data_IF_888941974724
#
_entry.id   IF_888941974724
#
_cell.length_a   1.000
_cell.length_b   1.000
_cell.length_c   1.000
_cell.angle_alpha   90.00
_cell.angle_beta   90.00
_cell.angle_gamma   90.00
#
_symmetry.space_group_name_H-M   'P 1'
#
loop_
_entity.id
_entity.type
_entity.pdbx_description
1 polymer ?
#
# COMPACT_ATOMS: atom_id res chain seq x y z
N UNK A 1 -24.47 -1.70 17.78
CA UNK A 1 -22.70 -1.66 17.74
C UNK A 1 -22.64 -2.18 17.93
N UNK A 2 -22.25 -3.05 19.01
CA UNK A 2 -21.85 -4.32 19.77
C UNK A 2 -22.12 -5.50 18.93
N UNK A 3 -23.22 -5.99 18.30
CA UNK A 3 -23.06 -7.48 17.76
C UNK A 3 -22.72 -6.93 16.39
N UNK A 4 -22.38 -6.12 15.68
CA UNK A 4 -22.10 -5.83 14.63
C UNK A 4 -20.31 -5.56 14.72
N UNK A 5 -19.32 -5.24 15.78
CA UNK A 5 -17.96 -5.35 16.56
C UNK A 5 -17.63 -6.45 15.96
N UNK A 6 -18.95 -7.84 17.44
CA UNK A 6 -18.44 -8.96 17.61
C UNK A 6 -17.98 -9.36 15.90
N UNK A 7 -19.35 -8.94 15.51
CA UNK A 7 -19.01 -9.72 13.96
C UNK A 7 -17.68 -9.55 13.61
N UNK A 8 -17.39 -8.41 13.07
CA UNK A 8 -16.08 -7.96 12.49
C UNK A 8 -15.27 -8.95 13.28
N UNK A 9 -15.01 -8.47 14.53
CA UNK A 9 -14.01 -9.18 15.20
C UNK A 9 -14.02 -10.85 14.95
N UNK A 10 -15.04 -11.28 14.73
CA UNK A 10 -14.97 -13.09 14.64
C UNK A 10 -15.00 -13.89 13.32
N UNK A 11 -15.77 -12.66 12.59
CA UNK A 11 -15.97 -13.57 11.42
C UNK A 11 -15.36 -12.93 9.84
N UNK A 12 -15.37 -11.22 10.22
CA UNK A 12 -14.45 -10.69 9.15
C UNK A 12 -13.29 -10.54 9.06
N UNK A 13 -12.44 -10.32 9.97
CA UNK A 13 -11.19 -10.21 10.32
C UNK A 13 -10.60 -11.42 9.70
N UNK A 14 -10.78 -12.21 10.85
CA UNK A 14 -9.82 -13.59 9.93
C UNK A 14 -10.54 -14.29 8.89
N UNK A 15 -11.40 -14.13 8.11
CA UNK A 15 -11.49 -14.47 6.60
C UNK A 15 -10.56 -13.21 6.10
N UNK A 16 -10.43 -11.89 6.11
CA UNK A 16 -9.54 -11.14 5.62
C UNK A 16 -8.52 -11.44 5.53
N UNK A 17 -7.72 -11.90 7.31
CA UNK A 17 -6.55 -12.27 7.47
C UNK A 17 -5.63 -13.48 6.25
N UNK A 18 -6.98 -14.28 6.22
CA UNK A 18 -6.40 -15.12 5.46
C UNK A 18 -6.25 -14.82 3.68
N UNK A 19 -6.97 -13.53 3.79
CA UNK A 19 -6.97 -13.18 2.53
C UNK A 19 -5.17 -12.58 2.13
N UNK A 20 -5.46 -11.68 3.38
CA UNK A 20 -4.18 -11.22 3.03
C UNK A 20 -2.61 -12.17 3.54
N UNK A 21 -2.79 -13.30 4.03
CA UNK A 21 -1.88 -14.10 4.22
C UNK A 21 -1.57 -15.14 2.98
N UNK A 22 -2.53 -15.27 2.01
CA UNK A 22 -2.35 -16.24 0.51
C UNK A 22 -1.28 -15.94 -0.01
N UNK A 23 -0.32 -16.74 -0.21
CA UNK A 23 1.26 -17.07 -1.17
C UNK A 23 0.49 -15.72 -2.13
N UNK A 24 -0.46 -16.11 -2.82
CA UNK A 24 -0.97 -15.30 -4.13
C UNK A 24 -0.65 -13.76 -3.65
N UNK A 25 -1.68 -13.34 -3.24
CA UNK A 25 -2.13 -12.08 -3.22
C UNK A 25 -0.56 -11.55 -2.30
N UNK A 26 0.16 -11.89 -1.33
CA UNK A 26 1.01 -11.77 -1.08
C UNK A 26 2.31 -11.20 -1.50
N UNK A 27 2.53 -12.34 -2.59
CA UNK A 27 3.69 -12.33 -3.75
C UNK A 27 3.17 -11.04 -4.63
N UNK A 28 1.54 -10.94 -5.05
CA UNK A 28 1.52 -9.75 -6.06
C UNK A 28 1.50 -8.55 -5.12
N UNK A 29 1.12 -8.09 -4.28
CA UNK A 29 1.40 -7.28 -2.91
C UNK A 29 2.84 -6.79 -3.11
N UNK A 30 3.89 -7.83 -2.65
CA UNK A 30 5.12 -7.01 -2.77
C UNK A 30 6.25 -7.48 -3.58
N UNK A 31 5.94 -7.94 -5.05
CA UNK A 31 6.04 -7.48 -5.85
C UNK A 31 5.38 -5.62 -6.41
N UNK A 32 4.67 -5.59 -6.17
CA UNK A 32 4.33 -4.25 -6.36
C UNK A 32 5.13 -2.93 -5.31
N UNK A 33 5.22 -3.51 -4.32
CA UNK A 33 6.16 -3.00 -3.37
C UNK A 33 6.99 -2.84 -3.39
N UNK A 34 7.73 -3.62 -4.31
CA UNK A 34 9.33 -3.93 -4.64
C UNK A 34 9.75 -3.20 -6.00
N UNK A 35 8.66 -2.62 -6.40
CA UNK A 35 8.68 -1.19 -7.74
C UNK A 35 8.41 -0.05 -6.92
N UNK A 36 8.10 0.57 -5.71
CA UNK A 36 8.40 2.00 -4.76
C UNK A 36 9.33 2.51 -5.39
N UNK A 37 10.73 1.93 -5.03
CA UNK A 37 11.69 2.94 -5.29
C UNK A 37 11.98 3.57 -6.44
N UNK A 38 11.80 2.49 -7.77
CA UNK A 38 11.35 3.12 -9.27
C UNK A 38 10.49 4.07 -9.61
N UNK A 39 9.14 4.53 -8.75
CA UNK A 39 7.98 4.81 -8.60
C UNK A 39 8.62 5.81 -8.51
N UNK A 40 9.15 6.19 -7.03
CA UNK A 40 9.79 7.11 -6.21
C UNK A 40 10.70 7.99 -7.04
N UNK A 41 11.77 7.37 -7.67
CA UNK A 41 12.96 7.78 -8.60
C UNK A 41 12.09 8.49 -9.72
N UNK A 42 11.07 8.33 -10.24
CA UNK A 42 10.40 8.29 -11.57
C UNK A 42 9.65 9.57 -11.46
N UNK A 43 8.88 9.45 -9.99
CA UNK A 43 8.73 10.64 -9.95
C UNK A 43 9.53 12.31 -9.09
N UNK A 44 10.57 12.29 -8.92
CA UNK A 44 11.82 13.01 -8.71
C UNK A 44 11.79 13.79 -10.65
N UNK A 45 11.95 12.50 -11.23
CA UNK A 45 12.12 12.87 -13.02
C UNK A 45 11.09 14.13 -13.30
N UNK A 46 10.15 13.22 -13.04
CA UNK A 46 8.70 13.72 -13.64
C UNK A 46 8.75 14.97 -12.90
N UNK A 47 8.70 15.39 -11.63
CA UNK A 47 9.35 16.94 -10.80
C UNK A 47 10.10 18.07 -11.22
N UNK A 48 11.87 17.36 -11.76
CA UNK A 48 12.40 18.37 -12.87
C UNK A 48 11.93 18.36 -13.47
N UNK A 49 11.18 17.77 -14.69
CA UNK A 49 10.88 18.43 -15.83
C UNK A 49 10.01 19.54 -16.20
N UNK A 50 9.50 19.79 -14.72
CA UNK A 50 8.99 21.10 -14.87
C UNK A 50 10.12 22.42 -14.58
N UNK A 51 11.00 22.02 -14.26
CA UNK A 51 12.15 23.14 -14.67
C UNK A 51 12.33 23.62 -16.29
N UNK A 52 12.01 22.05 -17.02
CA UNK A 52 12.50 22.53 -18.58
C UNK A 52 11.13 23.83 -19.26
N UNK A 53 10.18 23.76 -18.33
CA UNK A 53 9.59 25.06 -18.70
C UNK A 53 10.02 26.51 -18.77
N UNK A 54 10.80 26.58 -17.24
CA UNK A 54 11.72 27.69 -17.22
C UNK A 54 13.34 27.82 -17.41
N UNK A 55 13.82 26.68 -17.97
CA UNK A 55 14.84 26.83 -18.26
C UNK A 55 14.45 25.45 -19.41
N UNK A 56 14.77 26.11 -20.69
CA UNK A 56 14.62 25.26 -21.74
C UNK A 56 15.88 24.56 -21.90
N UNK A 57 17.02 25.58 -21.76
CA UNK A 57 18.25 24.66 -22.12
C UNK A 57 19.00 23.47 -21.30
N UNK A 58 18.20 23.14 -19.97
CA UNK A 58 18.77 21.98 -19.53
C UNK A 58 18.22 20.68 -20.02
N UNK A 59 18.71 19.38 -19.91
CA UNK A 59 18.71 18.49 -20.63
C UNK A 59 16.92 17.67 -19.98
N UNK A 60 16.26 16.89 -21.22
CA UNK A 60 15.09 16.67 -20.97
C UNK A 60 15.11 15.44 -19.82
N UNK A 61 14.29 15.75 -18.86
CA UNK A 61 14.26 14.70 -17.46
C UNK A 61 13.48 13.55 -17.95
N UNK A 62 12.75 13.56 -19.33
CA UNK A 62 11.58 12.71 -19.70
C UNK A 62 12.45 11.56 -19.99
N UNK A 63 13.64 11.38 -20.20
CA UNK A 63 14.04 10.57 -20.51
C UNK A 63 14.42 9.19 -19.35
N UNK A 64 15.15 9.89 -18.30
CA UNK A 64 15.59 8.77 -17.45
C UNK A 64 13.77 8.50 -16.49
N UNK A 65 12.33 9.47 -16.57
CA UNK A 65 11.58 9.38 -16.11
C UNK A 65 10.62 7.62 -17.20
N UNK A 66 10.97 7.86 -18.42
CA UNK A 66 10.75 6.64 -19.17
C UNK A 66 11.91 5.42 -18.99
N UNK A 67 13.14 5.56 -18.26
CA UNK A 67 13.57 4.68 -18.33
C UNK A 67 13.19 3.92 -16.47
N UNK A 68 12.59 4.59 -15.49
CA UNK A 68 11.87 4.13 -14.62
C UNK A 68 10.29 4.34 -14.63
N UNK A 69 9.21 4.77 -14.21
CA UNK A 69 8.33 5.08 -14.87
C UNK A 69 7.64 3.83 -15.84
N UNK A 70 8.56 4.36 -17.30
CA UNK A 70 7.59 3.38 -18.35
C UNK A 70 7.83 1.80 -18.61
N UNK A 71 8.86 1.52 -17.30
CA UNK A 71 9.35 0.09 -17.06
C UNK A 71 8.88 -0.82 -16.07
N UNK A 72 7.72 -0.30 -15.38
CA UNK A 72 7.14 -0.78 -14.56
C UNK A 72 6.06 -1.82 -14.34
N UNK A 73 5.56 -2.62 -15.52
CA UNK A 73 4.74 -3.71 -16.30
C UNK A 73 6.19 -4.85 -15.81
N UNK A 74 6.92 -3.83 -16.90
CA UNK A 74 8.30 -5.27 -17.04
C UNK A 74 8.95 -5.57 -15.65
N UNK A 75 9.12 -4.31 -14.95
CA UNK A 75 9.46 -5.31 -13.45
C UNK A 75 8.48 -6.05 -12.61
N UNK A 76 7.24 -5.66 -12.74
CA UNK A 76 6.18 -6.76 -11.83
C UNK A 76 5.79 -7.77 -12.85
N UNK A 77 5.87 -8.23 -13.72
CA UNK A 77 5.77 -9.57 -14.35
C UNK A 77 7.12 -10.29 -14.45
N UNK A 78 8.27 -9.73 -13.44
CA UNK A 78 9.40 -10.32 -13.33
C UNK A 78 9.34 -10.83 -11.89
N UNK A 79 9.17 -9.94 -11.20
CA UNK A 79 8.83 -9.81 -9.42
C UNK A 79 7.62 -10.98 -9.15
N UNK A 80 6.57 -10.95 -9.71
CA UNK A 80 5.32 -12.08 -9.66
C UNK A 80 5.64 -13.10 -9.05
N UNK A 81 6.45 -13.49 -10.22
CA UNK A 81 7.03 -14.90 -10.24
C UNK A 81 8.13 -15.52 -9.46
N UNK A 82 8.81 -14.49 -9.21
CA UNK A 82 10.34 -14.94 -8.17
C UNK A 82 9.92 -14.65 -6.84
N UNK A 83 8.52 -13.62 -6.52
CA UNK A 83 8.55 -13.61 -5.10
C UNK A 83 7.65 -14.91 -5.28
N UNK A 84 6.80 -15.60 -5.72
CA UNK A 84 5.84 -16.80 -5.51
C UNK A 84 6.86 -17.94 -5.04
N UNK A 85 7.58 -18.28 -6.07
CA UNK A 85 8.73 -19.13 -5.74
C UNK A 85 9.52 -19.18 -4.66
N UNK A 86 10.00 -18.08 -4.29
CA UNK A 86 10.38 -17.59 -3.06
C UNK A 86 9.62 -18.55 -1.51
N UNK A 87 8.46 -17.69 -1.85
CA UNK A 87 7.28 -17.91 -0.87
C UNK A 87 7.14 -19.33 -0.86
N UNK A 88 7.09 -20.12 -2.20
CA UNK A 88 6.89 -21.45 -1.53
C UNK A 88 8.12 -22.64 -1.63
N UNK A 89 9.48 -21.62 -1.45
CA UNK A 89 10.51 -22.11 -1.53
C UNK A 89 11.34 -22.82 -1.93
N UNK A 90 10.59 -22.77 -3.48
CA UNK A 90 11.55 -22.54 -4.83
C UNK A 90 12.77 -21.89 -4.99
N UNK A 91 13.74 -21.40 -4.00
CA UNK A 91 14.51 -20.25 -4.54
C UNK A 91 15.50 -20.67 -5.50
N UNK A 92 15.57 -21.91 -6.00
CA UNK A 92 16.99 -22.51 -7.02
C UNK A 92 16.14 -21.91 -8.56
N UNK A 93 14.46 -21.63 -8.43
CA UNK A 93 14.44 -21.71 -10.04
C UNK A 93 13.96 -20.10 -10.01
N UNK A 94 13.53 -19.12 -9.13
CA UNK A 94 12.95 -18.23 -8.51
C UNK A 94 13.49 -16.93 -10.16
N UNK A 95 14.61 -16.87 -10.11
CA UNK A 95 15.37 -15.99 -11.17
C UNK A 95 14.48 -16.64 -12.71
N UNK A 96 15.09 -17.60 -12.66
CA UNK A 96 14.38 -18.27 -14.14
C UNK A 96 13.01 -17.89 -14.31
N UNK A 97 12.10 -18.18 -13.39
CA UNK A 97 10.76 -17.64 -13.01
C UNK A 97 10.12 -16.32 -13.54
N UNK A 98 10.71 -15.25 -12.79
CA UNK A 98 11.16 -14.00 -13.31
C UNK A 98 11.29 -13.67 -14.69
N UNK A 99 12.40 -14.33 -15.02
CA UNK A 99 12.76 -14.02 -16.76
C UNK A 99 11.49 -14.75 -17.52
N UNK A 100 11.03 -15.73 -16.94
CA UNK A 100 9.74 -16.31 -17.80
C UNK A 100 8.36 -15.27 -18.01
N UNK A 101 8.38 -14.82 -16.84
CA UNK A 101 7.27 -13.64 -16.42
C UNK A 101 7.54 -12.86 -17.35
N UNK A 102 8.20 -11.87 -17.72
CA UNK A 102 8.92 -11.10 -18.65
C UNK A 102 8.92 -11.33 -19.72
N UNK A 103 8.98 -12.43 -20.21
CA UNK A 103 9.14 -12.85 -21.65
C UNK A 103 7.62 -13.07 -21.90
N UNK A 104 6.84 -14.07 -21.09
CA UNK A 104 5.41 -13.99 -21.09
C UNK A 104 4.85 -12.86 -21.50
N UNK A 105 4.85 -11.56 -20.61
CA UNK A 105 4.62 -9.82 -20.81
C UNK A 105 4.86 -9.46 -22.46
N UNK A 106 6.09 -10.04 -22.30
CA UNK A 106 6.80 -9.32 -24.23
C UNK A 106 6.19 -10.23 -25.43
N UNK A 107 5.90 -11.35 -25.03
CA UNK A 107 4.67 -11.98 -26.00
C UNK A 107 3.70 -11.30 -25.73
N UNK A 108 3.17 -11.51 -24.73
CA UNK A 108 1.26 -10.94 -24.39
C UNK A 108 1.46 -9.45 -25.37
N UNK A 109 1.92 -8.24 -25.15
CA UNK A 109 2.65 -6.86 -25.79
C UNK A 109 2.46 -7.04 -27.27
N UNK A 110 2.99 -7.76 -27.81
CA UNK A 110 3.04 -7.98 -29.21
C UNK A 110 4.07 -7.15 -29.77
N UNK A 111 5.62 -7.29 -30.57
CA UNK A 111 6.23 -6.40 -30.50
C UNK A 111 5.73 -5.71 -31.96
N UNK A 112 6.04 -4.57 -31.74
CA UNK A 112 5.06 -3.25 -33.48
C UNK A 112 6.91 -3.73 -34.03
N UNK A 113 6.32 -3.24 -35.53
CA UNK A 113 7.55 -3.45 -36.58
C UNK A 113 7.97 -1.65 -36.53
N UNK A 114 8.37 -1.61 -35.74
CA UNK A 114 9.43 -0.24 -36.02
C UNK A 114 10.20 0.34 -37.30
N UNK A 115 10.57 1.43 -37.65
CA UNK A 115 11.46 1.31 -39.20
C UNK A 115 12.34 0.55 -39.01
N UNK A 116 12.68 0.10 -40.14
CA UNK A 116 13.38 -0.99 -40.55
C UNK A 116 13.68 -2.24 -40.15
N UNK A 117 12.69 -2.54 -39.79
CA UNK A 117 11.92 -3.95 -39.68
C UNK A 117 12.41 -4.47 -38.01
N UNK A 118 13.13 -3.59 -37.39
CA UNK A 118 13.41 -3.69 -35.74
C UNK A 118 12.07 -4.06 -35.28
N UNK A 119 11.85 -5.43 -33.89
CA UNK A 119 10.64 -4.95 -33.00
C UNK A 119 10.75 -3.99 -32.13
N UNK A 120 10.29 -3.17 -31.66
CA UNK A 120 9.93 -2.25 -30.73
C UNK A 120 8.62 -2.53 -30.12
N UNK A 121 8.69 -2.20 -28.58
CA UNK A 121 7.33 -1.93 -28.01
C UNK A 121 6.98 -0.76 -27.63
N UNK A 122 6.08 -0.42 -26.92
CA UNK A 122 5.00 0.80 -26.58
C UNK A 122 5.61 1.14 -25.08
N UNK A 123 5.42 2.10 -25.07
CA UNK A 123 6.23 2.79 -23.38
C UNK A 123 4.56 2.26 -22.32
N UNK A 124 3.96 2.70 -23.56
CA UNK A 124 2.21 3.10 -22.52
C UNK A 124 2.14 1.43 -21.52
N UNK A 125 2.54 0.24 -22.16
CA UNK A 125 2.62 -1.52 -22.35
C UNK A 125 3.54 -1.72 -21.32
N UNK A 126 4.56 -1.47 -21.44
CA UNK A 126 5.43 -1.62 -20.68
C UNK A 126 5.59 -0.76 -19.49
N UNK A 127 4.57 0.38 -19.39
CA UNK A 127 4.88 1.46 -17.90
C UNK A 127 3.39 0.96 -17.52
N UNK A 128 2.62 1.74 -16.37
CA UNK A 128 1.53 1.39 -15.62
C UNK A 128 0.30 0.95 -16.35
N UNK A 129 0.11 1.32 -17.58
CA UNK A 129 -0.45 1.17 -18.46
C UNK A 129 -0.61 -0.63 -18.61
N UNK A 130 0.39 -1.13 -18.84
CA UNK A 130 0.40 -2.14 -18.75
C UNK A 130 0.51 -3.23 -17.42
N UNK A 131 0.46 -2.47 -16.43
CA UNK A 131 0.41 -3.30 -14.92
C UNK A 131 -0.66 -4.53 -14.77
N UNK A 132 -1.71 -4.44 -15.53
CA UNK A 132 -2.68 -5.47 -15.47
C UNK A 132 -2.56 -6.74 -16.22
N UNK A 133 -1.64 -6.66 -17.44
CA UNK A 133 -1.26 -7.33 -18.06
C UNK A 133 -0.40 -8.45 -17.58
N UNK A 134 0.82 -7.38 -16.85
CA UNK A 134 1.90 -7.57 -16.12
C UNK A 134 1.97 -8.70 -15.12
N UNK A 135 0.58 -8.20 -14.60
CA UNK A 135 0.18 -9.12 -13.45
C UNK A 135 -0.67 -10.79 -13.72
N UNK A 136 -0.76 -10.49 -14.86
CA UNK A 136 -1.39 -11.45 -15.87
C UNK A 136 -0.31 -12.86 -16.06
N UNK A 137 0.52 -11.86 -16.71
CA UNK A 137 1.85 -13.03 -17.48
C UNK A 137 2.61 -13.32 -16.27
N UNK A 138 2.70 -12.47 -15.29
CA UNK A 138 3.68 -13.09 -13.52
C UNK A 138 2.91 -13.88 -13.32
N UNK A 139 1.48 -14.14 -12.74
CA UNK A 139 0.51 -15.21 -12.08
C UNK A 139 0.70 -16.64 -12.92
N UNK A 140 0.14 -16.00 -14.26
CA UNK A 140 0.13 -17.31 -15.38
C UNK A 140 1.86 -18.02 -15.12
N UNK A 141 2.93 -16.98 -15.33
CA UNK A 141 4.34 -18.12 -15.12
C UNK A 141 4.33 -18.45 -14.13
N UNK A 142 4.20 -17.75 -13.28
CA UNK A 142 4.48 -18.37 -11.52
C UNK A 142 3.59 -19.61 -10.98
N UNK A 143 2.69 -19.96 -12.01
CA UNK A 143 1.67 -20.96 -11.65
C UNK A 143 2.47 -22.02 -12.05
N UNK A 144 2.90 -21.96 -13.56
CA UNK A 144 3.34 -22.83 -14.59
C UNK A 144 4.57 -23.57 -13.97
N UNK A 145 5.45 -22.40 -13.40
CA UNK A 145 6.91 -22.71 -12.77
C UNK A 145 6.79 -23.51 -11.19
N UNK A 146 5.65 -22.61 -10.67
CA UNK A 146 5.23 -23.76 -9.36
C UNK A 146 4.67 -25.22 -9.54
N UNK A 147 4.33 -25.18 -10.23
CA UNK A 147 3.79 -26.68 -10.70
C UNK A 147 4.34 -27.70 -10.96
N UNK A 148 5.95 -27.22 -11.17
CA UNK A 148 7.06 -27.95 -11.28
C UNK A 148 8.35 -27.21 -10.30
N UNK A 149 7.72 -26.98 -9.76
CA UNK A 149 8.59 -26.12 -8.21
C UNK A 149 9.47 -27.57 -7.40
N UNK A 150 8.91 -28.50 -7.70
CA UNK A 150 9.29 -30.22 -6.83
C UNK A 150 9.85 -31.27 -7.90
N UNK A 151 9.47 -30.92 -9.22
CA UNK A 151 10.34 -31.58 -9.91
C UNK A 151 11.34 -31.32 -10.77
N UNK A 152 12.37 -32.65 -10.93
CA UNK A 152 13.92 -32.72 -11.26
C UNK A 152 13.83 -34.20 -12.26
N UNK A 153 14.76 -33.86 -13.30
CA UNK A 153 14.66 -34.83 -14.26
C UNK A 153 15.83 -35.61 -13.95
N UNK A 154 16.56 -35.24 -12.34
CA UNK A 154 17.63 -36.06 -12.18
C UNK A 154 17.20 -36.35 -10.80
N UNK A 155 18.06 -37.70 -10.10
CA UNK A 155 18.15 -38.12 -8.88
C UNK A 155 18.73 -37.24 -7.97
N UNK A 156 18.36 -36.79 -6.79
CA UNK A 156 19.08 -36.03 -6.33
C UNK A 156 20.99 -36.49 -5.83
N UNK A 157 21.16 -38.11 -5.84
CA UNK A 157 22.59 -38.31 -5.98
C UNK A 157 23.36 -38.35 -7.33
N UNK A 158 22.73 -37.36 -8.04
CA UNK A 158 23.27 -37.37 -9.59
C UNK A 158 24.92 -36.78 -9.73
N UNK A 159 25.89 -37.13 -10.12
CA UNK A 159 26.85 -36.19 -10.08
C UNK A 159 26.86 -35.02 -10.75
N UNK A 160 25.95 -34.49 -11.42
CA UNK A 160 25.46 -33.48 -12.19
C UNK A 160 25.52 -32.31 -11.15
N UNK A 161 26.16 -31.18 -11.43
CA UNK A 161 26.69 -29.54 -10.30
C UNK A 161 24.80 -29.60 -9.88
N UNK A 162 24.58 -28.77 -9.15
CA UNK A 162 23.34 -28.68 -8.67
C UNK A 162 22.74 -27.33 -9.61
N UNK A 163 23.51 -26.09 -9.96
CA UNK A 163 22.80 -25.35 -10.96
C UNK A 163 23.10 -25.83 -12.56
N UNK A 164 23.34 -26.78 -12.83
CA UNK A 164 22.94 -27.38 -14.20
C UNK A 164 21.76 -28.33 -14.17
N UNK A 165 21.47 -29.03 -12.84
CA UNK A 165 19.85 -29.47 -12.98
C UNK A 165 19.10 -29.01 -12.72
N UNK A 166 19.18 -27.73 -12.11
CA UNK A 166 18.06 -26.56 -12.11
C UNK A 166 17.84 -25.66 -13.55
N UNK A 167 18.73 -26.13 -14.13
CA UNK A 167 18.75 -25.60 -15.61
C UNK A 167 17.79 -26.34 -16.78
N UNK A 168 17.86 -27.67 -16.67
CA UNK A 168 17.52 -28.65 -17.09
C UNK A 168 15.81 -28.95 -15.96
N UNK A 169 15.77 -28.56 -15.37
CA UNK A 169 14.19 -28.83 -14.19
C UNK A 169 13.16 -28.23 -15.25
N UNK A 170 14.24 -26.71 -15.04
CA UNK A 170 13.48 -25.14 -15.25
C UNK A 170 12.90 -25.47 -16.64
N UNK A 171 14.22 -26.18 -17.94
CA UNK A 171 13.70 -25.72 -19.52
C UNK A 171 12.19 -26.50 -19.85
N UNK A 172 11.73 -27.69 -18.76
CA UNK A 172 10.05 -27.67 -19.84
C UNK A 172 9.06 -26.59 -18.53
N UNK A 173 9.16 -26.23 -17.83
CA UNK A 173 8.24 -24.97 -17.56
C UNK A 173 8.53 -23.60 -18.26
N UNK A 174 9.40 -23.80 -18.11
CA UNK A 174 10.07 -22.10 -19.35
C UNK A 174 9.66 -22.58 -20.57
N UNK A 175 9.59 -23.64 -21.61
CA UNK A 175 8.88 -23.71 -22.61
C UNK A 175 7.49 -24.18 -22.30
N UNK A 176 6.92 -24.80 -21.40
CA UNK A 176 5.61 -24.33 -21.56
C UNK A 176 4.86 -22.86 -21.43
N UNK A 177 5.76 -22.09 -20.91
CA UNK A 177 5.17 -20.30 -20.79
C UNK A 177 5.36 -19.84 -21.93
N UNK A 178 6.24 -20.34 -22.50
CA UNK A 178 7.00 -19.60 -24.19
C UNK A 178 5.59 -20.29 -25.20
N UNK A 179 5.37 -21.38 -24.79
CA UNK A 179 4.44 -22.18 -26.30
C UNK A 179 3.27 -21.60 -25.75
N UNK A 180 2.52 -21.70 -24.81
CA UNK A 180 1.55 -21.19 -24.07
C UNK A 180 1.16 -19.53 -24.94
N UNK A 181 2.49 -18.81 -24.75
CA UNK A 181 2.30 -16.97 -24.76
C UNK A 181 2.28 -17.44 -26.44
N UNK A 182 2.81 -18.32 -27.58
CA UNK A 182 3.38 -18.33 -28.48
C UNK A 182 1.78 -18.68 -28.88
N UNK A 183 0.77 -19.68 -28.72
CA UNK A 183 -0.21 -19.98 -29.05
C UNK A 183 -1.41 -19.77 -28.94
N UNK A 184 -1.29 -18.92 -27.73
CA UNK A 184 -1.91 -18.01 -27.38
C UNK A 184 -2.30 -16.41 -28.41
N UNK A 185 -1.28 -15.53 -28.70
CA UNK A 185 -0.82 -14.63 -29.36
C UNK A 185 -0.82 -14.67 -30.21
N UNK A 186 0.03 -15.79 -31.14
CA UNK A 186 0.51 -15.82 -32.26
C UNK A 186 -0.23 -16.34 -33.57
N UNK A 187 -0.36 -18.03 -32.78
CA UNK A 187 -0.96 -18.88 -33.41
C UNK A 187 -2.67 -18.92 -33.76
N UNK A 188 -3.24 -18.24 -32.14
CA UNK A 188 -4.87 -18.63 -32.70
C UNK A 188 -5.12 -16.41 -32.51
N UNK A 189 -4.17 -16.05 -32.54
CA UNK A 189 -4.15 -14.42 -33.06
C UNK A 189 -5.17 -13.65 -31.83
N UNK A 190 -4.86 -14.32 -30.67
CA UNK A 190 -5.94 -13.28 -29.56
C UNK A 190 -5.11 -12.03 -28.78
N UNK A 191 -5.68 -11.43 -29.39
CA UNK A 191 -5.37 -9.98 -28.44
C UNK A 191 -5.52 -9.63 -26.76
N UNK A 192 -4.65 -10.41 -26.07
CA UNK A 192 -4.94 -10.98 -25.00
C UNK A 192 -4.54 -9.43 -24.24
N UNK A 193 -4.07 -8.49 -24.39
CA UNK A 193 -3.40 -7.29 -23.94
C UNK A 193 -4.70 -6.51 -23.69
N UNK A 194 -5.15 -6.07 -24.88
CA UNK A 194 -6.23 -5.60 -25.01
C UNK A 194 -7.94 -6.35 -24.20
N UNK A 195 -8.02 -7.26 -24.36
CA UNK A 195 -8.61 -8.39 -23.60
C UNK A 195 -8.66 -7.72 -21.92
N UNK A 196 -7.84 -8.27 -21.51
CA UNK A 196 -7.38 -7.86 -20.27
C UNK A 196 -7.77 -6.20 -19.99
N UNK A 197 -7.14 -5.33 -20.45
CA UNK A 197 -7.57 -3.63 -20.49
C UNK A 197 -9.19 -3.75 -20.68
N UNK A 198 -9.61 -4.84 -21.57
CA UNK A 198 -11.56 -4.31 -21.63
C UNK A 198 -11.68 -5.24 -19.81
N UNK A 199 -11.49 -5.84 -19.42
CA UNK A 199 -12.00 -6.35 -18.27
C UNK A 199 -11.89 -5.55 -16.91
N UNK A 200 -10.82 -4.76 -17.01
CA UNK A 200 -10.41 -3.79 -15.95
C UNK A 200 -10.93 -2.81 -16.05
N UNK A 201 -11.05 -1.75 -17.19
CA UNK A 201 -11.62 -0.73 -17.55
C UNK A 201 -12.89 -0.77 -16.74
N UNK A 202 -14.12 -1.18 -17.11
CA UNK A 202 -15.22 -0.93 -15.79
C UNK A 202 -14.98 -0.48 -14.67
N UNK A 203 -13.96 -1.09 -14.01
CA UNK A 203 -13.38 -0.94 -12.81
C UNK A 203 -12.83 0.46 -12.83
N UNK A 204 -11.88 0.79 -13.45
CA UNK A 204 -11.19 2.47 -13.75
C UNK A 204 -11.98 3.24 -13.82
N UNK A 205 -13.84 2.82 -14.19
CA UNK A 205 -14.46 3.79 -14.65
C UNK A 205 -15.66 3.58 -13.23
N UNK A 206 -15.63 2.84 -12.77
CA UNK A 206 -16.09 2.56 -11.28
C UNK A 206 -15.49 3.63 -10.38
N UNK A 207 -14.00 3.55 -10.13
CA UNK A 207 -13.43 3.90 -9.35
C UNK A 207 -12.87 5.72 -9.81
N UNK A 208 -12.63 6.37 -10.94
CA UNK A 208 -13.52 7.38 -11.47
C UNK A 208 -14.97 7.93 -11.48
N UNK A 209 -15.75 7.28 -10.32
CA UNK A 209 -17.07 8.16 -10.67
C UNK A 209 -17.32 8.79 -9.08
N UNK A 210 -18.20 9.46 -8.80
CA UNK A 210 -18.51 10.11 -7.95
C UNK A 210 -18.82 9.89 -6.70
N UNK A 211 -19.30 8.09 -6.99
CA UNK A 211 -19.43 6.97 -6.24
C UNK A 211 -18.64 6.27 -5.51
N UNK A 212 -17.80 5.56 -6.93
CA UNK A 212 -16.61 5.09 -6.31
C UNK A 212 -15.70 5.45 -5.58
N UNK A 213 -15.41 6.87 -6.09
CA UNK A 213 -14.20 7.17 -5.55
C UNK A 213 -14.59 7.55 -4.03
N UNK A 214 -15.13 8.01 -3.13
CA UNK A 214 -15.77 7.93 -1.95
C UNK A 214 -15.83 6.26 -1.52
N UNK A 215 -16.46 5.44 -1.78
CA UNK A 215 -16.27 3.89 -1.70
C UNK A 215 -14.96 3.95 -1.51
N UNK A 216 -13.84 3.34 -2.27
CA UNK A 216 -12.66 3.26 -2.73
C UNK A 216 -11.82 3.90 -1.39
N UNK A 217 -12.15 5.11 -1.42
CA UNK A 217 -11.46 5.74 0.43
C UNK A 217 -12.10 5.49 1.46
N UNK A 218 -13.10 5.00 1.31
CA UNK A 218 -14.01 4.81 2.52
C UNK A 218 -13.54 3.00 2.84
N UNK A 219 -13.05 2.48 1.45
CA UNK A 219 -12.48 0.63 1.56
C UNK A 219 -11.30 0.77 2.81
N UNK A 220 -10.30 1.71 1.94
CA UNK A 220 -9.42 2.08 2.07
C UNK A 220 -8.99 2.29 4.03
N UNK A 221 -9.91 3.18 4.44
CA UNK A 221 -10.47 3.42 5.74
C UNK A 221 -10.77 2.32 6.60
N UNK A 222 -11.77 1.98 5.80
CA UNK A 222 -12.63 0.69 6.75
C UNK A 222 -11.35 -0.44 7.68
N UNK A 223 -10.53 -0.88 6.17
CA UNK A 223 -9.70 -1.95 6.29
C UNK A 223 -8.72 -1.70 7.36
N UNK A 224 -8.61 -0.18 7.31
CA UNK A 224 -7.24 -0.13 7.81
C UNK A 224 -7.63 0.35 9.59
N UNK A 225 -8.91 1.01 9.88
CA UNK A 225 -9.15 0.62 11.36
C UNK A 225 -9.55 -0.71 11.86
N UNK A 226 -9.50 -1.92 10.86
CA UNK A 226 -9.48 -3.25 11.33
C UNK A 226 -8.44 -3.90 11.63
N UNK A 227 -7.04 -2.73 11.68
CA UNK A 227 -6.26 -3.32 11.46
C UNK A 227 -5.13 -4.15 10.59
N UNK A 228 -6.24 -4.43 9.28
CA UNK A 228 -5.81 -4.96 8.14
C UNK A 228 -4.81 -3.72 7.61
N UNK A 229 -3.51 -4.40 7.14
CA UNK A 229 -2.99 -3.02 6.16
C UNK A 229 -3.55 -2.83 4.74
N UNK A 230 -3.74 -1.59 4.61
CA UNK A 230 -4.08 -1.31 3.20
C UNK A 230 -3.34 -1.30 1.85
N UNK A 231 -2.09 -1.86 1.94
CA UNK A 231 -1.41 -2.52 1.19
C UNK A 231 -2.18 -3.52 0.18
N UNK A 232 -3.17 -4.78 1.07
CA UNK A 232 -3.64 -5.26 0.68
C UNK A 232 -4.53 -5.42 -0.70
N UNK A 233 -4.91 -3.90 -0.95
CA UNK A 233 -6.20 -3.07 -1.93
C UNK A 233 -4.59 -2.34 -3.07
N UNK A 234 -3.21 -2.22 -3.20
CA UNK A 234 -2.75 -2.15 -4.04
C UNK A 234 -2.49 -3.18 -5.09
N UNK A 235 -2.40 -4.77 -5.77
CA UNK A 235 -2.56 -5.45 -6.57
C UNK A 235 -3.49 -4.41 -7.28
N UNK A 236 -4.53 -4.30 -6.84
CA UNK A 236 -5.89 -3.68 -7.77
C UNK A 236 -5.94 -2.23 -7.74
N UNK A 237 -5.53 -1.24 -6.93
CA UNK A 237 -5.45 0.11 -7.12
C UNK A 237 -4.65 1.03 -7.68
N UNK A 238 -3.40 0.36 -7.43
CA UNK A 238 -1.86 1.13 -7.46
C UNK A 238 -1.85 1.13 -9.43
N UNK A 239 -2.60 -0.07 -10.15
CA UNK A 239 -2.24 0.08 -11.70
C UNK A 239 -3.36 0.85 -12.56
N UNK A 240 -4.75 0.89 -11.44
CA UNK A 240 -5.44 2.11 -11.98
C UNK A 240 -4.94 3.45 -11.44
N UNK A 241 -4.83 3.51 -10.19
CA UNK A 241 -4.36 5.25 -10.02
C UNK A 241 -3.46 5.64 -10.70
N UNK A 242 -1.95 4.80 -11.13
CA UNK A 242 -0.64 5.29 -11.75
C UNK A 242 -1.56 5.30 -13.25
N UNK A 243 -2.25 4.41 -13.89
CA UNK A 243 -1.98 4.70 -15.28
C UNK A 243 -3.48 6.02 -15.91
N UNK A 244 -4.13 6.23 -14.44
CA UNK A 244 -4.78 7.32 -14.60
C UNK A 244 -4.57 8.49 -14.59
N UNK A 245 -2.80 8.75 -14.09
CA UNK A 245 -2.47 10.19 -13.57
C UNK A 245 -1.53 9.86 -15.52
N UNK A 246 -0.79 8.82 -15.64
CA UNK A 246 -0.50 8.52 -16.87
C UNK A 246 -1.30 9.35 -18.09
N UNK A 247 -2.52 9.51 -17.99
CA UNK A 247 -3.31 9.29 -19.21
C UNK A 247 -3.21 10.82 -18.54
N UNK A 248 -3.27 11.61 -17.34
CA UNK A 248 -3.41 12.71 -17.88
C UNK A 248 -2.51 13.57 -18.03
N UNK A 249 -0.93 12.96 -17.74
CA UNK A 249 0.03 13.79 -18.56
C UNK A 249 -0.20 13.44 -19.37
N UNK A 250 -0.24 12.29 -20.67
CA UNK A 250 -0.66 12.29 -22.17
C UNK A 250 -1.31 13.50 -22.82
N UNK A 251 -1.91 14.19 -21.78
CA UNK A 251 -3.35 15.00 -22.48
C UNK A 251 -4.55 14.38 -22.45
N UNK A 252 -4.70 12.86 -22.66
CA UNK A 252 -5.73 12.04 -23.32
C UNK A 252 -7.20 11.95 -21.94
N UNK A 253 -6.71 12.51 -20.87
CA UNK A 253 -7.83 12.38 -19.94
C UNK A 253 -7.93 13.21 -18.91
N UNK A 254 -8.56 13.61 -17.93
CA UNK A 254 -8.92 14.48 -16.79
C UNK A 254 -8.86 13.97 -15.27
N UNK A 255 -8.27 12.70 -15.15
CA UNK A 255 -8.90 11.57 -14.29
C UNK A 255 -8.67 12.55 -12.88
N UNK A 256 -9.54 12.67 -11.97
CA UNK A 256 -9.29 13.10 -10.68
C UNK A 256 -8.81 11.69 -9.60
N UNK A 257 -9.00 10.76 -9.99
CA UNK A 257 -8.80 9.34 -8.78
C UNK A 257 -7.62 8.96 -9.12
N UNK A 258 -6.33 9.44 -8.76
CA UNK A 258 -4.93 9.20 -9.06
C UNK A 258 -3.80 9.29 -7.46
N UNK A 259 -3.14 8.35 -8.40
CA UNK A 259 -1.98 8.26 -6.78
C UNK A 259 -1.93 9.78 -6.21
N UNK A 260 -1.86 10.75 -7.27
CA UNK A 260 -1.27 12.03 -6.76
C UNK A 260 -2.15 12.73 -5.90
N UNK A 261 -3.54 12.41 -6.22
CA UNK A 261 -4.53 13.39 -5.73
C UNK A 261 -4.89 12.81 -4.22
N UNK A 262 -4.52 11.51 -4.36
CA UNK A 262 -5.21 10.58 -3.12
C UNK A 262 -3.82 11.07 -1.96
N UNK A 263 -2.61 10.63 -2.47
CA UNK A 263 -1.44 11.01 -1.52
C UNK A 263 -0.25 12.31 -1.45
N UNK A 264 -0.66 12.66 -2.29
CA UNK A 264 -0.15 14.45 -2.21
C UNK A 264 -0.54 15.97 -2.50
N UNK A 265 -1.77 15.61 -2.45
CA UNK A 265 -2.72 16.90 -3.36
C UNK A 265 -3.52 17.45 -2.21
N UNK A 266 -4.78 15.85 -2.20
CA UNK A 266 -6.04 17.16 -1.67
C UNK A 266 -6.45 15.73 -0.53
N UNK A 267 -6.23 14.68 -0.44
CA UNK A 267 -6.47 13.50 1.05
C UNK A 267 -5.41 13.05 1.27
N UNK A 268 -5.89 12.42 2.73
CA UNK A 268 -4.68 11.76 3.00
C UNK A 268 -3.61 12.55 3.93
N UNK A 269 -4.04 13.41 4.98
CA UNK A 269 -3.39 14.38 5.92
C UNK A 269 -2.77 13.78 6.80
N UNK A 270 -1.18 13.52 6.64
CA UNK A 270 -0.66 12.56 8.30
C UNK A 270 -1.20 11.27 8.24
N UNK A 271 -1.40 10.64 6.95
CA UNK A 271 -1.85 9.19 6.14
C UNK A 271 -3.40 9.36 5.94
N UNK A 272 -3.83 7.95 5.66
CA UNK A 272 -4.78 7.65 5.62
C UNK A 272 -5.98 7.83 6.32
N UNK A 273 -7.12 8.52 5.93
CA UNK A 273 -8.20 9.03 6.48
C UNK A 273 -7.85 10.06 7.54
N UNK A 274 -7.24 11.11 6.74
CA UNK A 274 -6.80 12.51 7.49
C UNK A 274 -6.43 12.47 9.03
N UNK A 275 -5.62 11.84 9.10
CA UNK A 275 -5.18 11.60 10.88
C UNK A 275 -4.36 12.79 11.31
N UNK A 276 -4.14 13.15 10.23
CA UNK A 276 -3.19 15.00 11.12
C UNK A 276 -4.12 15.43 12.07
N UNK A 277 -5.06 16.21 11.72
CA UNK A 277 -6.36 16.59 12.56
C UNK A 277 -6.15 15.80 14.00
N UNK A 278 -6.29 14.64 13.84
CA UNK A 278 -6.82 13.73 15.20
C UNK A 278 -5.31 13.80 15.77
N UNK A 279 -4.33 13.76 15.45
CA UNK A 279 -2.88 13.78 15.99
C UNK A 279 -2.76 15.00 16.72
N UNK A 280 -2.91 16.21 16.08
CA UNK A 280 -3.11 17.49 16.53
C UNK A 280 -3.65 17.75 17.68
N UNK A 281 -4.91 17.44 17.88
CA UNK A 281 -6.03 17.15 19.22
C UNK A 281 -5.61 16.20 20.20
N UNK A 282 -4.77 14.96 20.11
CA UNK A 282 -3.85 14.07 20.71
C UNK A 282 -2.79 14.78 21.18
N UNK A 283 -2.04 15.41 20.49
CA UNK A 283 -0.92 16.38 21.23
C UNK A 283 -1.36 17.41 22.23
N UNK A 284 -2.23 18.18 21.90
CA UNK A 284 -3.00 18.73 23.06
C UNK A 284 -3.78 18.27 23.84
N UNK A 285 -4.26 17.30 23.54
CA UNK A 285 -4.93 16.64 24.83
C UNK A 285 -4.96 16.86 26.07
N UNK A 286 -6.00 17.10 27.73
CA UNK A 286 -5.70 16.86 28.67
C UNK A 286 -5.43 15.91 29.42
N UNK A 287 -5.74 14.55 28.96
CA UNK A 287 -5.19 13.60 29.04
C UNK A 287 -3.49 13.44 29.06
N UNK A 288 -2.77 12.07 29.66
CA UNK A 288 -1.19 12.59 29.87
C UNK A 288 -1.07 11.53 28.74
N UNK A 289 -1.62 10.38 28.77
CA UNK A 289 -1.86 9.24 27.90
C UNK A 289 -1.92 9.51 26.16
N UNK A 290 -2.73 10.40 26.23
CA UNK A 290 -3.05 10.85 24.64
C UNK A 290 -2.06 12.11 24.45
N UNK A 291 -1.91 12.61 24.94
CA UNK A 291 -0.78 13.98 24.73
C UNK A 291 0.87 13.34 24.45
N UNK A 292 0.72 12.23 24.95
CA UNK A 292 2.42 11.41 25.25
C UNK A 292 1.91 10.89 23.79
N UNK A 293 1.08 9.76 23.25
CA UNK A 293 0.99 9.30 21.92
C UNK A 293 1.18 10.16 20.88
N UNK A 294 0.38 11.45 20.88
CA UNK A 294 -0.32 12.73 19.93
C UNK A 294 1.27 13.26 19.79
N UNK A 295 1.87 13.60 20.79
CA UNK A 295 3.61 14.35 20.59
C UNK A 295 3.92 13.11 19.79
N UNK A 296 4.12 11.63 19.96
CA UNK A 296 4.79 10.90 19.43
C UNK A 296 4.96 10.42 18.36
N UNK A 297 2.91 10.64 17.66
CA UNK A 297 2.69 10.55 16.17
C UNK A 297 3.05 11.84 15.18
N UNK A 298 3.58 12.64 15.64
CA UNK A 298 3.38 13.97 15.29
C UNK A 298 4.39 14.01 14.20
N UNK A 299 6.04 13.64 14.45
CA UNK A 299 6.51 13.49 13.55
C UNK A 299 6.61 12.88 12.26
N UNK A 300 6.02 11.64 12.35
CA UNK A 300 5.47 10.85 11.21
C UNK A 300 4.55 11.46 10.63
N UNK A 301 3.62 12.05 11.21
CA UNK A 301 2.27 12.38 10.53
C UNK A 301 2.51 13.50 9.74
N UNK A 302 3.16 14.22 10.18
CA UNK A 302 3.82 15.64 9.26
C UNK A 302 4.47 14.96 7.85
N UNK A 303 5.28 13.99 7.60
CA UNK A 303 5.58 13.22 6.59
C UNK A 303 4.53 11.91 6.01
N UNK A 304 3.20 12.41 6.40
CA UNK A 304 1.78 11.41 5.98
C UNK A 304 1.91 9.88 6.25
N UNK A 305 2.67 9.44 7.39
CA UNK A 305 2.78 8.58 8.24
C UNK A 305 1.96 8.15 9.42
N UNK A 306 0.92 7.81 9.58
CA UNK A 306 -0.05 7.18 10.45
C UNK A 306 -0.10 5.72 11.05
N UNK A 307 0.49 5.09 10.82
CA UNK A 307 0.86 3.79 11.65
C UNK A 307 1.01 3.52 12.64
N UNK A 308 1.56 5.05 13.50
CA UNK A 308 1.48 5.07 15.23
C UNK A 308 -0.04 5.49 15.50
N UNK A 309 -0.69 6.32 15.10
CA UNK A 309 -1.81 6.50 15.84
C UNK A 309 -2.84 5.70 15.29
N UNK A 310 -2.77 5.12 13.59
CA UNK A 310 -3.86 4.16 13.59
C UNK A 310 -3.74 2.57 14.38
N UNK A 311 -2.58 2.25 15.13
CA UNK A 311 -2.24 1.25 15.54
C UNK A 311 -2.41 1.31 16.52
N UNK A 312 -1.79 2.61 17.24
CA UNK A 312 -2.01 2.88 18.70
C UNK A 312 -3.04 3.53 19.42
N UNK A 313 -4.50 3.96 18.50
CA UNK A 313 -5.25 4.61 19.18
C UNK A 313 -6.60 4.18 18.27
N UNK A 314 -6.50 4.00 16.83
CA UNK A 314 -7.73 3.74 15.98
C UNK A 314 -8.33 2.80 15.79
N UNK A 315 -7.29 1.53 15.37
CA UNK A 315 -7.54 0.30 15.44
C UNK A 315 -8.17 -0.29 16.27
N UNK A 316 -9.60 -1.03 16.52
CA UNK A 316 -10.30 -1.57 17.10
C UNK A 316 -10.85 -1.01 18.10
N UNK A 317 -10.72 0.60 18.04
CA UNK A 317 -11.31 1.90 18.45
C UNK A 317 -12.72 1.92 17.78
N UNK A 318 -13.93 1.33 18.38
CA UNK A 318 -15.03 1.66 18.00
C UNK A 318 -15.27 3.09 18.05
N UNK A 319 -15.10 3.99 18.65
CA UNK A 319 -14.89 5.60 19.03
C UNK A 319 -14.51 6.55 17.48
N UNK A 320 -13.10 6.03 17.43
CA UNK A 320 -12.54 6.65 16.71
C UNK A 320 -12.30 5.73 15.16
N UNK A 321 -13.02 4.29 14.85
CA UNK A 321 -12.78 4.07 13.55
C UNK A 321 -14.42 4.39 12.66
N UNK A 322 -15.31 5.09 13.56
CA UNK A 322 -16.37 6.18 12.82
C UNK A 322 -15.93 7.19 11.98
N UNK A 323 -15.92 8.34 12.68
CA UNK A 323 -14.80 9.41 12.11
C UNK A 323 -14.31 8.74 11.44
N UNK A 324 -12.77 7.56 11.20
CA UNK A 324 -12.33 7.21 10.60
C UNK A 324 -13.08 6.38 8.93
N UNK A 325 -14.00 6.15 9.12
CA UNK A 325 -14.92 5.96 7.82
C UNK A 325 -15.47 7.23 6.96
N UNK A 326 -16.17 7.96 8.10
CA UNK A 326 -16.18 9.21 7.44
C UNK A 326 -15.19 10.07 6.91
N UNK A 327 -14.11 9.97 7.09
CA UNK A 327 -13.12 10.42 6.32
C UNK A 327 -12.97 9.55 4.82
N UNK A 328 -13.17 8.47 4.89
CA UNK A 328 -13.12 7.68 3.43
C UNK A 328 -14.43 7.98 2.68
N UNK A 329 -15.21 9.01 3.11
CA UNK A 329 -16.48 8.92 2.47
C UNK A 329 -16.45 10.65 2.28
N UNK A 330 -16.72 11.43 3.52
CA UNK A 330 -16.79 13.13 3.00
C UNK A 330 -15.74 14.36 2.43
N UNK A 331 -14.70 13.55 2.53
CA UNK A 331 -13.79 14.20 2.04
C UNK A 331 -13.56 14.05 0.73
N UNK A 332 -13.63 12.70 -0.24
CA UNK A 332 -13.27 12.44 -1.31
C UNK A 332 -14.61 13.15 -2.17
N UNK A 333 -15.95 13.24 -1.50
CA UNK A 333 -16.95 13.48 -1.90
C UNK A 333 -16.52 15.39 -2.06
N UNK A 334 -16.14 15.92 -1.31
CA UNK A 334 -15.73 17.26 -1.17
C UNK A 334 -14.83 17.60 -2.24
N UNK A 335 -14.25 16.84 -2.32
CA UNK A 335 -12.73 16.93 -3.36
C UNK A 335 -13.45 16.79 -4.98
N UNK A 336 -14.32 15.74 -5.17
CA UNK A 336 -15.23 15.55 -6.84
C UNK A 336 -15.80 16.76 -6.78
N UNK A 337 -16.73 17.42 -5.57
CA UNK A 337 -18.07 18.10 -5.88
C UNK A 337 -16.81 19.44 -6.21
N UNK A 338 -15.90 20.07 -5.83
CA UNK A 338 -15.11 21.24 -6.08
C UNK A 338 -14.13 21.30 -7.06
N UNK A 339 -13.71 19.89 -7.72
CA UNK A 339 -12.62 19.81 -8.65
C UNK A 339 -13.37 19.69 -10.25
N UNK A 340 -14.30 18.69 -10.27
CA UNK A 340 -14.69 18.19 -11.20
C UNK A 340 -16.40 18.92 -11.29
N UNK A 341 -16.92 18.93 -10.70
CA UNK A 341 -18.55 20.00 -10.75
C UNK A 341 -18.17 20.92 -10.67
N UNK A 342 -17.68 21.87 -10.24
CA UNK A 342 -18.03 23.44 -9.82
C UNK A 342 -16.58 23.54 -10.23
N UNK A 343 -15.43 23.50 -10.35
CA UNK A 343 -13.90 23.63 -11.18
C UNK A 343 -13.43 24.44 -10.32
N UNK A 344 -13.29 24.52 -8.88
CA UNK A 344 -13.18 25.06 -8.57
C UNK A 344 -11.50 25.17 -8.28
N UNK A 345 -11.23 24.12 -7.89
CA UNK A 345 -9.58 23.75 -7.77
C UNK A 345 -9.49 22.85 -9.07
N UNK A 346 -7.90 22.74 -9.89
CA UNK A 346 -7.36 21.85 -10.93
C UNK A 346 -7.10 20.55 -10.30
N UNK A 347 -7.65 19.46 -11.17
CA UNK A 347 -7.05 18.22 -11.18
C UNK A 347 -5.92 18.32 -11.17
N UNK A 348 -4.58 17.27 -10.92
CA UNK A 348 -3.21 16.92 -10.82
C UNK A 348 -2.79 16.47 -12.30
N UNK A 349 -2.42 16.92 -13.04
CA UNK A 349 -1.93 16.79 -14.33
C UNK A 349 -0.85 16.35 -14.32
N UNK A 350 0.43 16.13 -13.05
CA UNK A 350 1.71 15.74 -12.90
C UNK A 350 1.78 14.82 -11.94
N UNK A 351 2.33 13.62 -12.40
CA UNK A 351 2.54 12.76 -11.29
C UNK A 351 3.39 13.10 -10.18
N UNK A 352 3.35 12.97 -9.16
CA UNK A 352 3.92 13.36 -8.02
C UNK A 352 3.48 12.25 -6.70
N UNK A 353 4.91 11.05 -6.55
CA UNK A 353 4.68 9.87 -5.73
C UNK A 353 5.91 10.21 -4.43
N UNK A 354 6.13 11.11 -4.06
CA UNK A 354 7.18 11.91 -2.62
C UNK A 354 5.61 11.72 -2.21
N UNK A 355 4.82 11.11 -1.49
CA UNK A 355 3.46 11.34 -0.84
C UNK A 355 4.17 11.37 1.18
N UNK A 356 5.46 11.69 1.35
CA UNK A 356 6.05 12.06 2.57
C UNK A 356 6.50 13.25 2.32
N UNK A 357 6.08 14.14 1.45
CA UNK A 357 6.26 15.77 1.32
C UNK A 357 4.93 15.96 2.33
N UNK A 358 5.32 17.03 2.85
CA UNK A 358 4.33 18.02 4.09
C UNK A 358 3.45 18.33 3.02
N UNK A 359 1.94 18.48 3.13
CA UNK A 359 0.95 19.47 2.75
C UNK A 359 1.65 20.89 3.78
N UNK A 360 1.59 21.90 2.62
CA UNK A 360 0.66 22.08 1.75
C UNK A 360 1.81 22.16 0.50
N UNK A 361 3.26 21.71 0.74
CA UNK A 361 4.32 21.90 -0.27
C UNK A 361 3.43 20.93 -1.32
N UNK A 362 3.48 19.91 -1.25
CA UNK A 362 3.14 18.63 -2.26
C UNK A 362 2.16 19.28 -2.76
N UNK A 363 0.70 19.65 -2.43
CA UNK A 363 -0.22 20.26 -2.77
C UNK A 363 0.07 21.31 -4.15
N UNK A 364 0.93 22.43 -3.73
CA UNK A 364 1.43 23.54 -4.90
C UNK A 364 2.49 22.77 -5.91
N UNK A 365 3.20 22.14 -5.50
CA UNK A 365 3.76 21.00 -6.37
C UNK A 365 3.04 20.22 -7.66
N UNK A 366 1.97 19.84 -7.06
CA UNK A 366 1.21 18.95 -7.91
C UNK A 366 0.90 19.86 -8.85
N UNK A 367 -0.07 21.09 -8.85
CA UNK A 367 -1.10 21.77 -9.19
C UNK A 367 -0.63 23.33 -9.53
N UNK A 368 0.23 24.06 -8.56
CA UNK A 368 0.62 25.18 -9.23
C UNK A 368 -0.66 26.23 -8.73
N UNK A 369 -1.88 25.90 -7.78
CA UNK A 369 -2.82 26.75 -7.48
C UNK A 369 -2.56 26.94 -6.20
N UNK A 370 -3.25 28.31 -6.24
CA UNK A 370 -3.83 28.81 -5.02
C UNK A 370 -4.67 27.99 -4.25
N UNK A 371 -5.96 28.28 -5.35
CA UNK A 371 -7.53 27.16 -5.11
C UNK A 371 -7.15 25.88 -4.79
N UNK A 372 -5.49 25.40 -4.96
CA UNK A 372 -5.82 24.15 -4.56
C UNK A 372 -5.40 23.99 -3.45
N UNK A 373 -4.72 24.76 -2.81
CA UNK A 373 -4.27 25.06 -1.56
C UNK A 373 -5.51 25.62 -0.87
N UNK A 374 -6.26 26.27 -1.14
CA UNK A 374 -7.46 26.88 -0.48
C UNK A 374 -8.50 25.44 0.13
N UNK A 375 -8.72 24.45 -1.66
CA UNK A 375 -9.57 22.99 -1.12
C UNK A 375 -8.70 22.25 -0.17
N UNK A 376 -7.40 22.09 -0.27
CA UNK A 376 -6.97 21.37 0.91
C UNK A 376 -6.81 21.73 1.87
N UNK A 377 -7.06 23.36 2.55
CA UNK A 377 -7.10 23.87 3.76
C UNK A 377 -8.90 23.42 4.25
N UNK A 378 -9.59 23.44 2.94
CA UNK A 378 -10.83 23.27 3.53
C UNK A 378 -10.91 21.72 3.80
N UNK A 379 -10.41 20.97 3.28
CA UNK A 379 -10.64 19.83 3.31
C UNK A 379 -10.22 19.42 4.95
N UNK A 380 -8.94 19.94 5.05
CA UNK A 380 -8.25 19.86 6.68
C UNK A 380 -9.07 20.15 7.92
N UNK A 381 -9.98 21.16 7.35
CA UNK A 381 -11.15 21.78 8.54
C UNK A 381 -12.10 20.82 8.58
N UNK A 382 -12.50 20.20 7.59
CA UNK A 382 -13.72 19.23 7.48
C UNK A 382 -13.21 17.69 7.85
N UNK A 383 -12.09 17.62 7.88
CA UNK A 383 -11.28 16.64 8.52
C UNK A 383 -11.33 16.60 9.93
N UNK A 384 -10.97 17.43 10.60
CA UNK A 384 -11.18 18.50 11.93
C UNK A 384 -12.06 18.68 12.24
N UNK A 385 -13.23 19.10 12.26
CA UNK A 385 -14.55 19.09 12.40
C UNK A 385 -15.49 17.66 12.28
N UNK A 386 -14.53 16.24 11.74
CA UNK A 386 -15.55 14.91 11.55
C UNK A 386 -14.72 14.64 13.01
N UNK A 387 -13.07 14.77 12.96
CA UNK A 387 -12.69 13.97 14.23
C UNK A 387 -13.19 14.44 15.78
N UNK A 388 -13.61 15.91 15.61
CA UNK A 388 -13.26 16.85 16.62
C UNK A 388 -14.35 16.08 17.60
N UNK A 389 -15.39 15.75 17.47
CA UNK A 389 -16.92 14.74 18.77
C UNK A 389 -16.44 13.79 18.87
N UNK A 390 -15.58 13.29 17.95
CA UNK A 390 -15.07 11.86 18.43
C UNK A 390 -14.36 11.47 19.64
N UNK A 391 -13.02 12.26 19.13
CA UNK A 391 -11.63 12.83 19.92
C UNK A 391 -12.40 13.54 21.11
N UNK A 392 -12.94 14.09 21.75
CA UNK A 392 -13.77 14.75 22.80
C UNK A 392 -14.31 13.88 23.77
N UNK A 393 -15.46 12.46 22.88
CA UNK A 393 -15.63 11.18 23.62
C UNK A 393 -14.42 10.37 23.82
N UNK A 394 -13.25 10.02 23.13
CA UNK A 394 -12.43 9.41 23.71
C UNK A 394 -11.61 10.13 24.69
N UNK A 395 -11.49 11.53 24.53
CA UNK A 395 -10.31 12.41 25.47
C UNK A 395 -11.12 11.99 26.92
N UNK A 396 -11.83 12.31 26.89
CA UNK A 396 -13.05 11.84 28.21
C UNK A 396 -13.14 10.31 28.60
N UNK A 397 -12.82 9.31 27.80
CA UNK A 397 -13.05 8.03 28.76
C UNK A 397 -11.24 8.04 28.84
N UNK A 398 -10.12 8.62 28.56
CA UNK A 398 -9.58 8.42 28.74
C UNK A 398 -9.04 8.92 30.00
N UNK A 399 -9.55 10.04 30.17
CA UNK A 399 -9.23 11.02 31.45
C UNK A 399 -10.04 9.91 32.77
N UNK A 400 -11.06 9.53 32.45
CA UNK A 400 -11.79 8.44 33.34
C UNK A 400 -10.66 7.27 33.59
N UNK A 401 -9.99 7.03 32.70
CA UNK A 401 -9.45 5.64 32.96
C UNK A 401 -8.23 6.09 33.67
N UNK A 402 -7.57 7.11 33.26
CA UNK A 402 -6.29 7.98 33.88
C UNK A 402 -6.76 8.38 35.61
N UNK A 403 -7.77 8.83 36.01
CA UNK A 403 -8.27 9.14 37.18
C UNK A 403 -8.53 7.87 38.33
N UNK A 404 -8.96 6.69 37.88
CA UNK A 404 -9.24 5.44 38.01
C UNK A 404 -8.06 4.49 38.42
N UNK A 405 -6.73 4.60 37.69
CA UNK A 405 -6.09 4.00 37.76
C UNK A 405 -4.59 4.80 39.09
N UNK A 406 -4.85 5.82 39.11
CA UNK A 406 -4.24 6.61 40.33
C UNK A 406 -5.06 6.54 41.13
N UNK A 407 -6.29 6.51 41.70
CA UNK A 407 -6.83 5.95 42.87
C UNK A 407 -6.46 4.90 43.13
N UNK A 408 -6.28 4.18 41.99
CA UNK A 408 -6.16 2.23 42.94
C UNK A 408 -4.63 2.23 43.07
N UNK A 409 -3.72 3.04 42.80
CA UNK A 409 -2.36 2.99 42.86
C UNK A 409 -2.38 4.27 44.35
N UNK A 410 -3.01 4.74 44.62
CA UNK A 410 -2.99 5.69 45.72
C UNK A 410 -3.28 4.46 47.43
N UNK A 411 -4.58 3.36 46.85
CA UNK A 411 -5.36 2.84 47.59
C UNK A 411 -4.29 1.71 47.79
N UNK A 412 -3.62 0.84 47.11
CA UNK A 412 -2.52 0.32 47.05
C UNK A 412 -1.24 0.74 47.78
N UNK A 413 -0.97 1.86 47.86
CA UNK A 413 -0.29 2.49 48.61
C UNK A 413 -0.31 2.51 50.45
N UNK A 414 -1.80 2.95 50.25
CA UNK A 414 -1.93 3.64 52.13
C UNK A 414 -2.56 1.83 52.67
N UNK A 415 -2.32 0.78 51.68
CA UNK A 415 -2.61 -0.67 52.00
C UNK A 415 -1.15 -1.67 52.42
N UNK A 416 -0.31 -0.88 52.79
CA UNK A 416 1.22 -1.36 53.46
C UNK A 416 0.91 -1.85 54.65
N UNK A 417 1.55 -2.98 55.07
CA UNK A 417 1.25 -3.96 56.47
C UNK A 417 1.88 -3.42 57.33
N UNK A 418 1.49 -2.69 58.29
CA UNK A 418 1.68 -2.06 59.57
C UNK A 418 0.78 -3.31 60.67
N UNK A 419 2.09 -3.85 61.12
CA UNK A 419 0.95 -5.00 62.28
C UNK A 419 1.43 -6.27 61.77
N UNK A 420 3.34 -6.09 61.55
CA UNK A 420 3.63 -7.94 62.33
C UNK A 420 5.23 -7.68 62.71
N UNK A 421 5.11 -6.86 63.66
CA UNK A 421 6.42 -6.59 65.00
C UNK A 421 5.82 -7.34 66.07
N UNK A 422 6.29 -8.32 66.35
CA UNK A 422 6.11 -8.93 67.86
C UNK A 422 5.55 -10.34 67.83
N UNK A 423 6.40 -11.19 67.69
CA UNK A 423 6.09 -12.33 69.22
C UNK A 423 7.14 -13.52 68.39
N UNK A 424 8.15 -13.64 68.29
CA UNK A 424 8.69 -14.76 68.96
C UNK A 424 10.55 -15.38 68.39
N UNK A 425 10.82 -14.91 69.78
CA UNK A 425 12.41 -15.23 69.86
C UNK A 425 11.70 -16.67 71.08
N UNK A 426 12.68 -17.65 70.74
CA UNK A 426 12.79 -18.89 71.13
C UNK A 426 12.82 -20.25 70.57
N UNK A 427 13.93 -20.72 70.86
CA UNK A 427 13.84 -22.38 70.30
C UNK A 427 14.75 -22.80 69.71
N UNK A 428 16.06 -22.87 70.14
CA UNK A 428 16.42 -24.06 69.85
C UNK A 428 17.11 -24.89 68.84
N UNK A 429 18.38 -24.05 68.34
CA UNK A 429 19.66 -25.46 68.53
C UNK A 429 19.44 -26.76 67.63
N UNK A 430 20.00 -27.63 67.01
CA UNK A 430 20.06 -28.70 66.80
C UNK A 430 20.64 -28.93 65.53
N UNK A 431 21.50 -29.67 64.86
CA UNK A 431 21.71 -31.06 63.75
C UNK A 431 22.37 -30.75 62.52
N UNK A 432 23.20 -30.26 62.38
CA UNK A 432 24.65 -31.18 61.65
C UNK A 432 24.19 -32.19 60.57
N UNK A 433 24.85 -32.31 59.16
CA UNK A 433 25.76 -32.78 58.48
C UNK A 433 25.46 -33.70 57.30
N UNK A 434 26.16 -33.64 56.45
CA UNK A 434 25.88 -34.55 55.09
C UNK A 434 25.53 -34.44 54.33
N UNK A 435 26.24 -34.40 53.13
CA UNK A 435 27.32 -34.92 52.11
C UNK A 435 26.89 -35.23 51.07
N UNK A 436 27.09 -35.09 49.85
CA UNK A 436 27.36 -35.41 48.43
C UNK A 436 26.26 -36.61 47.85
N UNK A 437 26.28 -35.86 46.89
CA UNK A 437 26.38 -36.23 45.52
C UNK A 437 26.33 -35.11 44.17
#
# INVERSE_FOLDING_TARGET
MQPFIHWLETSFSPRMAKVNNNVWVVSIKDSIMQVLPFILVGSVFAMLAILNDYFPSLPSFWTPYGWTMGMLSLLVSFLIPFNLMEKRNFRKQRLIAGGSGTILLLIIITPQVVKDGEPGFGHAALGAGGMFVAILAGVVSGLIMSLFGGFSLFKEESVIPEFVRAWFDAMIPVGLVVTLGWVVVDLLGLDVYNAVLAVFRPLAGIIESPWGFPLMCLTYCFLYSMGISSWVLTPVTTPVLLAAIQANMAGTAENLVTSTTLFSTYLWFGGIGNTMALVLMMAASKSTRLKALGRACLPPAIVNINEPVVFGAIAWNPVLMVPMWLQGLIPPILVWLLTKTIRFAPIPMNQFELWYTPYPLATWITTRSLSAIVLMLLVFAVSAVIWYPFFKVYEHQSLLKEARDSAGSEAGRTGGPDGRSEARVAGQTGGRAGASA
#
